data_IF_726452524545
#
_entry.id   IF_726452524545
#
_cell.length_a   1.000
_cell.length_b   1.000
_cell.length_c   1.000
_cell.angle_alpha   90.00
_cell.angle_beta   90.00
_cell.angle_gamma   90.00
#
_symmetry.space_group_name_H-M   'P 1'
#
loop_
_entity.id
_entity.type
_entity.pdbx_description
1 polymer ?
#
# COMPACT_ATOMS: atom_id res chain seq x y z
N UNK A 1 13.73 5.30 -16.55
CA UNK A 1 12.36 6.66 -16.01
C UNK A 1 12.13 5.59 -14.92
N UNK A 2 11.96 6.92 -13.50
CA UNK A 2 12.64 6.54 -11.73
C UNK A 2 11.28 7.79 -11.75
N UNK A 3 10.43 7.31 -10.68
CA UNK A 3 11.04 6.01 -9.47
C UNK A 3 9.20 5.27 -9.34
N UNK A 4 9.36 4.55 -7.76
CA UNK A 4 8.46 4.26 -7.24
C UNK A 4 7.62 4.90 -6.34
N UNK A 5 6.38 4.47 -5.85
CA UNK A 5 5.73 4.83 -4.97
C UNK A 5 5.37 4.26 -3.50
N UNK A 6 5.34 5.12 -2.02
CA UNK A 6 5.42 4.60 -1.39
C UNK A 6 4.07 4.31 -0.38
N UNK A 7 3.27 3.84 0.38
CA UNK A 7 2.20 4.12 1.13
C UNK A 7 2.34 4.63 2.82
N UNK A 8 2.26 5.77 3.25
CA UNK A 8 2.27 5.93 4.52
C UNK A 8 0.73 6.90 5.91
N UNK A 9 0.33 5.84 6.51
CA UNK A 9 -0.91 6.07 6.94
C UNK A 9 -0.72 6.19 8.48
N UNK A 10 -1.76 7.22 8.92
CA UNK A 10 -1.71 7.99 10.21
C UNK A 10 -2.51 7.14 10.96
N UNK A 11 -2.61 6.27 11.85
CA UNK A 11 -3.68 5.43 12.96
C UNK A 11 -4.48 5.97 14.26
N UNK A 12 -5.00 6.71 14.56
CA UNK A 12 -5.94 6.85 15.95
C UNK A 12 -5.36 5.84 16.73
N UNK A 13 -4.63 5.45 17.83
CA UNK A 13 -4.22 4.18 18.41
C UNK A 13 -5.20 3.80 19.43
N UNK A 14 -6.08 4.80 19.70
CA UNK A 14 -7.26 4.67 20.43
C UNK A 14 -8.70 3.96 20.28
N UNK A 15 -8.48 4.13 18.51
CA UNK A 15 -9.67 3.81 18.17
C UNK A 15 -9.89 3.15 17.17
N UNK A 16 -8.43 2.66 16.59
CA UNK A 16 -7.70 2.30 15.54
C UNK A 16 -8.54 2.58 14.02
N UNK A 17 -8.91 3.93 14.07
CA UNK A 17 -9.77 4.85 12.80
C UNK A 17 -7.85 5.45 11.84
N UNK A 18 -7.84 4.92 10.75
CA UNK A 18 -7.04 5.56 9.85
C UNK A 18 -7.33 7.16 9.78
N UNK A 19 -6.84 8.14 10.28
CA UNK A 19 -6.52 9.24 10.61
C UNK A 19 -5.43 10.32 9.10
N UNK A 20 -5.49 9.62 8.91
CA UNK A 20 -4.39 10.32 7.13
C UNK A 20 -4.19 8.40 6.79
N UNK A 21 -4.01 8.84 5.37
CA UNK A 21 -3.45 7.73 4.43
C UNK A 21 -2.85 8.21 2.96
N UNK A 22 -1.40 8.44 3.08
CA UNK A 22 -0.71 9.31 1.70
C UNK A 22 0.19 8.47 1.41
N UNK A 23 0.61 8.73 -0.07
CA UNK A 23 1.44 7.61 -1.02
C UNK A 23 2.05 8.48 -1.69
N UNK A 24 3.55 8.77 -1.03
CA UNK A 24 4.71 9.35 -1.03
C UNK A 24 5.72 9.45 -2.53
N UNK A 25 6.50 9.82 -2.93
CA UNK A 25 7.60 9.06 -3.48
C UNK A 25 8.47 8.15 -3.02
N UNK A 26 8.70 7.04 -3.76
CA UNK A 26 9.41 6.39 -2.79
C UNK A 26 11.48 6.44 -2.92
N UNK A 27 11.20 7.53 -3.28
CA UNK A 27 12.85 7.52 -2.71
C UNK A 27 12.71 9.05 -1.78
N UNK A 28 11.34 9.93 -1.67
CA UNK A 28 11.18 10.59 -0.66
C UNK A 28 10.99 9.64 0.77
N UNK A 29 12.21 9.57 1.62
CA UNK A 29 12.18 9.21 2.88
C UNK A 29 10.96 9.95 3.67
N UNK A 30 10.38 8.96 4.38
CA UNK A 30 9.42 9.23 5.28
C UNK A 30 9.48 10.30 6.04
N UNK A 31 10.63 10.66 6.32
CA UNK A 31 11.26 12.12 7.44
C UNK A 31 10.80 13.32 6.20
N UNK A 32 10.29 13.20 5.17
CA UNK A 32 9.91 14.31 4.36
C UNK A 32 8.59 14.41 4.07
N UNK A 33 7.84 13.78 4.32
CA UNK A 33 6.45 13.21 4.35
C UNK A 33 5.29 13.20 5.98
N UNK A 34 6.05 12.82 6.88
CA UNK A 34 5.88 12.76 7.98
C UNK A 34 4.95 13.64 8.49
N UNK A 35 5.31 15.36 8.47
CA UNK A 35 4.79 16.50 8.68
C UNK A 35 3.79 16.42 8.21
N UNK A 36 3.42 16.30 6.79
CA UNK A 36 2.01 16.42 5.97
C UNK A 36 1.23 15.75 6.77
N UNK A 37 1.54 14.21 6.82
CA UNK A 37 0.72 13.17 7.33
C UNK A 37 0.05 13.35 8.50
N UNK A 38 1.09 14.13 9.51
CA UNK A 38 0.41 14.04 11.36
C UNK A 38 -0.09 15.40 10.76
N UNK A 39 -0.21 16.40 10.28
CA UNK A 39 -0.60 17.93 9.97
C UNK A 39 -2.08 17.36 9.72
N UNK A 40 -1.73 16.73 8.54
CA UNK A 40 -3.33 15.97 7.98
C UNK A 40 -4.24 15.34 9.23
N UNK A 41 -3.46 14.46 10.01
CA UNK A 41 -4.62 13.49 11.17
C UNK A 41 -4.50 14.58 12.09
N UNK A 42 -3.84 15.07 12.45
CA UNK A 42 -4.72 15.87 13.47
C UNK A 42 -5.75 17.41 12.96
N UNK A 43 -5.79 17.95 12.13
CA UNK A 43 -6.72 18.49 11.05
C UNK A 43 -7.75 17.88 11.38
N UNK A 44 -8.27 16.17 10.91
CA UNK A 44 -9.13 15.55 10.61
C UNK A 44 -9.54 15.19 12.26
N UNK A 45 -8.61 14.85 12.96
CA UNK A 45 -9.18 14.58 14.61
C UNK A 45 -9.70 15.92 15.26
N UNK A 46 -9.39 16.91 14.48
CA UNK A 46 -9.87 18.39 15.06
C UNK A 46 -10.86 18.81 14.58
N UNK A 47 -11.49 18.61 13.76
CA UNK A 47 -12.30 18.38 12.82
C UNK A 47 -13.65 17.88 13.29
N UNK A 48 -12.85 17.05 14.25
CA UNK A 48 -14.55 15.59 14.91
C UNK A 48 -14.40 16.19 16.24
N UNK A 49 -13.31 16.19 16.93
CA UNK A 49 -13.11 16.50 18.46
C UNK A 49 -13.49 17.86 19.00
N UNK A 50 -13.17 18.75 18.08
CA UNK A 50 -13.30 20.08 18.55
C UNK A 50 -12.05 20.80 18.86
N UNK A 51 -11.13 19.47 19.50
CA UNK A 51 -9.65 20.21 19.81
C UNK A 51 -8.16 19.59 18.70
N UNK A 52 -7.13 20.09 18.71
CA UNK A 52 -6.20 19.52 18.41
C UNK A 52 -5.65 18.90 19.04
N UNK A 53 -6.40 17.16 19.49
CA UNK A 53 -5.60 16.20 20.81
C UNK A 53 -5.44 15.40 20.03
N UNK A 54 -3.43 15.83 19.79
CA UNK A 54 -2.79 14.24 19.18
C UNK A 54 -1.21 14.75 20.72
N UNK A 55 -1.64 13.62 21.45
CA UNK A 55 -0.27 14.07 22.37
C UNK A 55 0.75 13.50 22.44
N UNK A 56 0.23 11.95 21.63
CA UNK A 56 1.61 10.73 21.29
C UNK A 56 1.92 10.82 19.79
N UNK A 57 2.91 10.41 19.55
CA UNK A 57 2.93 10.10 17.86
C UNK A 57 3.93 8.60 18.18
N UNK A 58 3.59 7.33 17.38
CA UNK A 58 4.23 6.55 16.86
C UNK A 58 4.91 6.42 15.80
N UNK A 59 6.18 6.59 15.22
CA UNK A 59 6.24 6.56 13.86
C UNK A 59 7.52 5.84 13.42
N UNK A 60 7.82 5.63 12.63
CA UNK A 60 9.47 4.68 12.02
C UNK A 60 10.48 6.08 11.70
N UNK A 61 11.81 5.78 12.17
CA UNK A 61 12.81 7.23 12.31
C UNK A 61 13.33 7.05 10.54
N UNK A 62 12.97 6.26 9.51
CA UNK A 62 12.55 6.37 8.48
C UNK A 62 11.76 7.72 7.89
N UNK A 63 11.16 8.28 8.97
CA UNK A 63 9.88 9.38 9.32
C UNK A 63 10.28 10.64 9.51
N UNK A 64 11.71 10.54 10.06
CA UNK A 64 12.47 11.98 10.42
C UNK A 64 13.88 12.48 9.46
N UNK A 65 14.00 13.56 9.65
CA UNK A 65 15.54 14.46 9.89
C UNK A 65 15.58 14.83 10.99
N UNK A 66 16.80 15.12 11.91
CA UNK A 66 16.78 15.80 12.84
C UNK A 66 16.25 17.52 13.05
N UNK A 67 16.12 17.97 12.03
CA UNK A 67 15.60 19.47 11.65
C UNK A 67 14.18 19.16 11.73
N UNK A 68 13.17 18.17 11.60
CA UNK A 68 11.97 17.90 11.54
C UNK A 68 11.41 17.94 13.15
N UNK A 69 12.19 17.36 13.77
CA UNK A 69 11.82 17.02 15.21
C UNK A 69 10.70 18.22 15.93
N UNK A 70 11.97 20.07 16.34
CA UNK A 70 10.98 21.26 16.66
C UNK A 70 9.96 21.46 16.17
N UNK A 71 9.51 20.73 14.43
CA UNK A 71 8.54 21.29 14.06
C UNK A 71 6.67 20.23 14.34
N UNK A 72 7.86 18.96 14.20
CA UNK A 72 6.71 17.97 15.39
C UNK A 72 5.81 18.48 16.16
N UNK A 73 7.13 19.33 17.59
CA UNK A 73 7.13 19.41 18.76
C UNK A 73 5.77 20.73 18.75
N UNK A 74 5.58 21.44 17.53
CA UNK A 74 4.73 22.09 17.24
C UNK A 74 3.33 22.38 16.88
N UNK A 75 3.02 20.91 16.55
CA UNK A 75 1.97 20.37 15.70
C UNK A 75 0.64 20.35 16.68
N UNK A 76 1.19 20.39 17.77
CA UNK A 76 -0.14 20.26 18.93
C UNK A 76 0.35 20.88 19.99
N UNK A 77 0.21 20.87 21.30
CA UNK A 77 0.73 21.15 22.83
C UNK A 77 0.95 20.28 23.13
N UNK A 78 2.53 19.85 23.26
CA UNK A 78 3.06 18.95 24.13
C UNK A 78 3.60 17.50 23.53
N UNK A 79 3.37 17.24 22.30
CA UNK A 79 3.27 15.84 21.54
C UNK A 79 4.73 15.45 22.46
N UNK A 80 4.58 13.91 22.54
CA UNK A 80 5.74 13.07 22.64
C UNK A 80 6.25 12.30 21.82
N UNK A 81 7.14 12.03 21.34
CA UNK A 81 7.54 10.93 20.39
C UNK A 81 8.44 10.36 20.43
N UNK A 82 8.24 8.82 20.03
CA UNK A 82 8.73 7.59 20.18
C UNK A 82 9.33 7.07 18.43
N UNK A 83 10.67 7.52 18.64
CA UNK A 83 11.00 7.52 16.78
C UNK A 83 12.33 6.09 16.93
N UNK A 84 12.16 5.32 16.53
CA UNK A 84 13.95 4.83 16.36
C UNK A 84 14.99 4.53 15.14
N UNK A 85 15.82 4.75 14.66
CA UNK A 85 16.70 4.54 14.12
C UNK A 85 16.61 4.08 12.07
N UNK A 86 16.62 4.37 11.24
CA UNK A 86 16.28 4.06 9.83
C UNK A 86 15.87 2.75 9.59
N UNK A 87 14.69 2.61 8.86
CA UNK A 87 14.35 1.10 9.24
C UNK A 87 14.74 0.41 8.41
N UNK A 88 15.20 -1.21 8.08
CA UNK A 88 14.49 -1.92 7.22
C UNK A 88 13.11 -1.85 6.92
N UNK A 89 13.08 -2.36 5.89
CA UNK A 89 11.97 -2.71 5.13
C UNK A 89 11.35 -4.19 5.96
N UNK A 90 9.96 -3.95 6.94
CA UNK A 90 9.34 -4.89 7.90
C UNK A 90 8.25 -4.70 7.70
N UNK A 91 7.53 -5.91 8.10
CA UNK A 91 6.04 -6.06 8.13
C UNK A 91 6.10 -5.58 10.02
N UNK A 92 5.13 -5.11 10.09
CA UNK A 92 5.13 -4.74 11.88
C UNK A 92 3.48 -5.32 12.12
N UNK A 93 3.19 -5.48 13.33
CA UNK A 93 2.44 -5.65 13.80
C UNK A 93 1.91 -5.22 15.05
N UNK A 94 0.86 -5.30 16.12
CA UNK A 94 0.56 -5.05 17.20
C UNK A 94 -0.99 -5.82 17.75
N UNK A 95 -0.42 -6.32 18.89
CA UNK A 95 -2.00 -7.25 19.55
C UNK A 95 -2.60 -6.62 20.90
N UNK A 96 -2.10 -5.17 21.11
CA UNK A 96 -2.44 -4.78 22.44
C UNK A 96 -2.88 -3.10 21.45
N UNK A 97 -3.77 -3.12 20.83
CA UNK A 97 -3.70 -2.06 20.05
C UNK A 97 -3.11 -1.17 19.83
N UNK A 98 -2.02 -1.18 19.73
CA UNK A 98 -0.89 -0.41 19.12
C UNK A 98 0.05 -0.11 20.10
N UNK A 99 -0.53 0.10 21.79
CA UNK A 99 0.67 0.16 22.41
C UNK A 99 1.95 -0.48 22.48
N UNK A 100 2.33 -1.45 21.63
CA UNK A 100 3.61 -1.64 21.44
C UNK A 100 3.07 -2.18 19.53
N UNK A 101 4.43 -1.94 19.15
CA UNK A 101 4.92 -2.58 18.07
C UNK A 101 6.01 -3.13 18.06
N UNK A 102 6.35 -4.65 17.24
CA UNK A 102 6.29 -5.75 17.16
C UNK A 102 7.00 -5.75 15.73
N UNK A 103 8.18 -6.84 15.19
CA UNK A 103 8.42 -6.96 14.14
C UNK A 103 7.48 -8.70 13.64
N UNK A 104 7.11 -8.57 12.57
CA UNK A 104 6.67 -9.93 12.26
C UNK A 104 7.16 -10.48 11.31
N UNK A 105 7.79 -9.78 10.09
CA UNK A 105 9.02 -10.38 9.48
C UNK A 105 10.05 -9.50 8.88
N UNK A 106 11.33 -9.50 8.39
CA UNK A 106 12.30 -8.67 8.18
C UNK A 106 12.28 -8.82 6.82
N UNK A 107 13.00 -7.89 6.07
CA UNK A 107 13.20 -8.56 4.82
C UNK A 107 14.73 -8.21 4.99
N UNK A 108 15.25 -8.82 3.90
CA UNK A 108 17.07 -9.13 4.10
C UNK A 108 17.61 -7.84 3.27
N UNK A 109 18.84 -7.26 3.70
CA UNK A 109 19.58 -6.43 3.91
C UNK A 109 19.81 -6.14 1.93
N UNK A 110 19.13 -5.08 1.72
CA UNK A 110 19.94 -4.94 0.36
C UNK A 110 21.04 -4.15 -0.03
N UNK A 111 22.23 -4.45 -0.75
CA UNK A 111 22.80 -3.95 -1.02
C UNK A 111 23.14 -2.43 -1.30
N UNK A 112 22.12 -2.60 -2.68
CA UNK A 112 22.17 -1.62 -3.57
C UNK A 112 20.88 -0.39 -3.06
N UNK A 113 20.50 -0.24 -2.05
CA UNK A 113 19.19 0.32 -1.55
C UNK A 113 19.50 0.46 -0.38
N UNK A 114 20.50 1.60 0.57
CA UNK A 114 20.93 2.04 1.14
C UNK A 114 20.91 3.72 1.82
N UNK A 115 20.74 4.26 2.97
CA UNK A 115 21.50 5.30 2.68
C UNK A 115 22.51 5.45 2.04
N UNK A 116 22.94 6.64 1.59
CA UNK A 116 24.16 7.17 1.04
C UNK A 116 25.28 7.47 1.51
N UNK A 117 26.35 6.51 1.64
CA UNK A 117 27.72 6.67 2.63
C UNK A 117 27.19 6.33 3.73
N UNK A 118 26.24 4.84 3.79
CA UNK A 118 26.55 4.01 5.07
C UNK A 118 27.51 2.98 4.48
N UNK A 119 28.42 2.41 5.24
CA UNK A 119 28.96 1.56 5.69
C UNK A 119 28.63 -0.20 5.33
N UNK A 120 28.91 -0.91 4.79
CA UNK A 120 28.16 -2.16 4.40
C UNK A 120 27.83 -2.98 6.10
N UNK A 121 28.85 -2.83 6.94
CA UNK A 121 28.52 -2.64 8.42
C UNK A 121 26.96 -2.14 9.23
N UNK A 122 26.75 -1.43 8.48
CA UNK A 122 25.77 -0.56 9.19
C UNK A 122 23.87 -0.62 7.93
N UNK A 123 24.56 -1.29 7.48
CA UNK A 123 22.82 -1.74 6.12
C UNK A 123 21.67 -2.26 7.00
N UNK A 124 20.62 -2.02 6.66
CA UNK A 124 19.85 -2.48 7.39
C UNK A 124 19.06 -3.11 6.63
N UNK A 125 18.00 -4.28 7.24
CA UNK A 125 17.77 -5.50 6.95
C UNK A 125 18.56 -6.77 7.67
N UNK A 126 17.68 -7.53 7.49
CA UNK A 126 17.91 -8.68 7.94
C UNK A 126 18.89 -9.81 7.24
N UNK A 127 20.14 -10.05 7.76
CA UNK A 127 21.33 -10.59 7.07
C UNK A 127 21.25 -12.20 6.41
N UNK A 128 20.32 -13.02 7.41
CA UNK A 128 19.85 -14.14 7.36
C UNK A 128 18.79 -14.57 6.55
N UNK A 129 18.21 -13.14 5.89
CA UNK A 129 17.18 -13.24 4.89
C UNK A 129 17.05 -12.73 3.31
N UNK A 130 17.64 -13.85 2.44
CA UNK A 130 17.82 -13.15 0.93
C UNK A 130 16.38 -12.84 0.60
N UNK A 131 15.95 -13.03 0.65
CA UNK A 131 14.35 -11.74 0.10
C UNK A 131 14.35 -10.54 0.50
N UNK A 132 14.63 -9.83 -0.62
CA UNK A 132 14.88 -8.43 -0.82
C UNK A 132 13.48 -7.63 -1.17
N UNK A 133 13.25 -6.52 -0.82
CA UNK A 133 12.21 -5.81 -0.57
C UNK A 133 12.64 -3.80 -0.71
N UNK A 134 12.06 -3.35 -1.17
CA UNK A 134 12.31 -1.84 -0.87
C UNK A 134 10.44 -1.12 -0.46
N UNK A 135 10.02 -1.73 -0.97
CA UNK A 135 8.29 -1.50 0.01
C UNK A 135 7.13 -2.62 -0.29
N UNK A 136 6.46 -2.26 0.33
CA UNK A 136 5.27 -3.50 1.01
C UNK A 136 4.06 -3.03 -0.41
N UNK A 137 3.26 -3.33 -1.05
CA UNK A 137 1.99 -2.82 -1.62
C UNK A 137 0.59 -2.95 -0.78
N UNK A 138 0.91 -4.41 0.11
CA UNK A 138 -0.53 -4.48 0.83
C UNK A 138 -0.12 -5.24 1.93
N UNK A 139 -0.85 -5.92 3.07
CA UNK A 139 -0.98 -6.66 3.86
C UNK A 139 -2.39 -7.09 4.47
N UNK A 140 -3.24 -7.97 4.10
CA UNK A 140 -4.41 -8.09 4.12
C UNK A 140 -4.87 -9.34 4.67
N UNK A 141 -5.49 -9.46 5.70
CA UNK A 141 -6.22 -11.16 6.19
C UNK A 141 -7.14 -11.35 5.67
N UNK A 142 -6.87 -13.00 5.69
CA UNK A 142 -8.38 -13.68 5.13
C UNK A 142 -8.35 -14.46 6.10
N UNK A 143 -9.92 -13.98 6.41
CA UNK A 143 -10.57 -14.70 7.26
C UNK A 143 -10.73 -15.91 7.24
N UNK A 144 -11.11 -16.86 6.19
CA UNK A 144 -11.15 -18.57 5.87
C UNK A 144 -9.96 -19.20 6.37
N UNK A 145 -8.81 -18.43 5.74
CA UNK A 145 -7.50 -19.18 6.48
C UNK A 145 -6.70 -18.79 7.55
N UNK A 146 -7.65 -17.81 8.12
CA UNK A 146 -6.63 -17.21 9.39
C UNK A 146 -5.55 -16.72 9.39
N UNK A 147 -5.01 -15.86 7.77
CA UNK A 147 -4.03 -15.82 8.01
C UNK A 147 -3.42 -14.63 7.25
N UNK A 148 -2.57 -13.75 7.11
CA UNK A 148 -2.48 -12.59 6.53
C UNK A 148 -1.81 -13.16 4.99
N UNK A 149 -1.89 -12.52 3.95
CA UNK A 149 -1.26 -12.03 3.14
C UNK A 149 -0.41 -10.72 3.01
N UNK A 150 0.57 -10.69 2.27
CA UNK A 150 1.53 -9.53 2.12
C UNK A 150 1.66 -9.84 0.52
N UNK A 151 1.57 -8.58 -0.25
CA UNK A 151 2.48 -8.01 -1.91
C UNK A 151 3.50 -7.22 -1.62
N UNK A 152 4.49 -7.81 -2.38
CA UNK A 152 6.06 -5.97 -2.60
C UNK A 152 6.06 -6.05 -3.83
N UNK A 153 6.40 -4.95 -4.01
CA UNK A 153 7.15 -4.34 -5.12
C UNK A 153 8.49 -3.77 -4.74
N UNK A 154 9.12 -3.07 -5.91
CA UNK A 154 9.28 -2.39 -7.28
C UNK A 154 9.59 -3.23 -8.22
N UNK A 155 10.55 -2.38 -9.27
CA UNK A 155 11.40 -2.57 -10.18
C UNK A 155 12.75 -3.51 -9.57
N UNK A 156 12.70 -4.57 -9.87
CA UNK A 156 13.99 -5.51 -9.25
C UNK A 156 15.27 -4.92 -9.83
N UNK A 157 15.39 -3.58 -10.72
CA UNK A 157 16.61 -2.93 -10.95
C UNK A 157 18.17 -3.97 -11.54
N UNK A 158 17.67 -4.80 -11.96
CA UNK A 158 18.98 -5.82 -11.73
C UNK A 158 19.26 -6.85 -10.76
N UNK A 159 19.00 -6.13 -9.62
CA UNK A 159 19.39 -6.66 -7.88
C UNK A 159 18.82 -7.94 -7.42
N UNK A 160 17.75 -8.29 -8.11
CA UNK A 160 17.24 -9.21 -7.32
C UNK A 160 15.90 -9.21 -7.60
N UNK A 161 14.71 -10.19 -7.16
CA UNK A 161 13.30 -9.93 -7.31
C UNK A 161 12.39 -9.24 -6.20
N UNK A 162 11.82 -8.23 -6.21
CA UNK A 162 11.58 -7.35 -5.53
C UNK A 162 9.77 -7.52 -5.13
N UNK A 163 9.17 -8.55 -6.28
CA UNK A 163 7.70 -8.21 -6.32
C UNK A 163 7.34 -9.98 -5.61
N UNK A 164 7.27 -10.44 -4.29
CA UNK A 164 6.71 -11.43 -3.96
C UNK A 164 5.44 -11.39 -3.04
N UNK A 165 4.93 -12.39 -3.03
CA UNK A 165 3.99 -12.87 -2.52
C UNK A 165 3.86 -13.74 -1.38
N UNK A 166 3.76 -13.41 0.00
CA UNK A 166 4.08 -14.10 1.22
C UNK A 166 2.47 -14.20 1.89
N UNK A 167 2.88 -15.10 2.79
CA UNK A 167 1.48 -15.50 3.97
C UNK A 167 2.15 -15.50 5.25
N UNK A 168 1.66 -15.41 6.12
CA UNK A 168 2.02 -15.00 7.35
C UNK A 168 0.71 -16.03 8.35
N UNK A 169 1.28 -16.79 8.85
CA UNK A 169 0.35 -17.48 10.31
C UNK A 169 0.69 -16.25 11.78
N UNK A 170 -0.36 -16.23 12.54
CA UNK A 170 0.07 -15.85 13.51
C UNK A 170 -0.35 -16.72 14.92
N UNK A 171 0.95 -17.28 15.52
CA UNK A 171 0.17 -18.00 16.96
C UNK A 171 1.01 -17.00 17.81
N UNK A 172 -1.21 -16.94 18.30
CA UNK A 172 -1.27 -15.40 19.51
C UNK A 172 -0.33 -16.67 20.80
N UNK A 173 -0.82 -17.94 21.07
CA UNK A 173 -0.15 -18.61 22.09
C UNK A 173 1.68 -18.36 22.41
N UNK A 174 2.39 -18.16 21.28
CA UNK A 174 3.67 -18.49 21.19
C UNK A 174 4.24 -16.52 20.81
N UNK A 175 3.18 -16.22 20.53
CA UNK A 175 3.69 -14.58 20.26
C UNK A 175 4.70 -14.96 19.01
N UNK A 176 4.47 -15.70 17.96
CA UNK A 176 5.61 -15.45 16.92
C UNK A 176 4.20 -15.89 15.86
N UNK A 177 5.16 -15.34 14.25
CA UNK A 177 4.81 -15.84 12.82
C UNK A 177 5.64 -17.32 12.11
N UNK A 178 4.71 -17.50 11.65
CA UNK A 178 5.81 -18.06 10.42
C UNK A 178 5.23 -17.19 8.85
N UNK A 179 5.93 -17.27 8.33
CA UNK A 179 6.22 -16.28 7.20
C UNK A 179 6.46 -16.92 6.14
N UNK A 180 5.62 -17.32 5.15
CA UNK A 180 6.31 -17.79 3.72
C UNK A 180 5.89 -17.25 2.49
N UNK A 181 6.93 -17.20 2.21
CA UNK A 181 7.59 -16.51 -0.03
C UNK A 181 6.85 -17.44 -0.40
N UNK A 182 5.61 -16.96 -1.18
CA UNK A 182 4.80 -18.51 -1.94
C UNK A 182 5.21 -17.59 -3.30
N UNK A 183 5.49 -16.74 -3.76
CA UNK A 183 5.57 -16.64 -5.43
C UNK A 183 7.26 -15.09 -5.34
N UNK A 184 7.80 -15.14 -6.23
CA UNK A 184 8.63 -14.28 -6.32
C UNK A 184 9.34 -14.10 -7.50
N UNK A 185 8.57 -12.77 -7.92
CA UNK A 185 9.29 -13.06 -9.80
C UNK A 185 9.56 -10.98 -9.87
N UNK A 186 9.97 -10.75 -11.18
CA UNK A 186 9.98 -9.82 -11.73
C UNK A 186 8.93 -8.86 -12.05
N UNK A 187 9.26 -7.59 -11.74
CA UNK A 187 8.49 -6.26 -12.13
C UNK A 187 7.22 -5.92 -13.05
N UNK A 188 6.87 -7.71 -14.51
CA UNK A 188 6.70 -7.54 -15.43
C UNK A 188 5.80 -8.60 -15.05
N UNK A 189 5.06 -8.71 -14.42
CA UNK A 189 4.48 -9.77 -13.93
C UNK A 189 2.73 -9.21 -13.37
N UNK A 190 1.68 -10.13 -13.27
CA UNK A 190 0.40 -10.18 -12.14
C UNK A 190 0.46 -9.94 -11.15
N UNK A 191 1.77 -10.75 -10.43
CA UNK A 191 2.17 -10.59 -8.76
C UNK A 191 3.03 -9.16 -8.37
N UNK A 192 3.18 -8.65 -9.21
CA UNK A 192 2.96 -7.08 -9.32
C UNK A 192 1.86 -6.51 -8.94
N UNK A 193 1.54 -6.57 -7.30
CA UNK A 193 0.08 -6.15 -7.22
C UNK A 193 -0.43 -5.48 -5.99
N UNK A 194 -1.51 -4.69 -6.18
CA UNK A 194 -2.17 -4.04 -4.67
C UNK A 194 -3.90 -4.43 -4.86
N UNK A 195 -4.17 -3.61 -4.17
CA UNK A 195 -6.01 -3.77 -4.12
C UNK A 195 -6.42 -5.00 -3.67
N UNK A 196 -5.75 -5.77 -2.68
CA UNK A 196 -5.81 -7.45 -2.29
C UNK A 196 -7.07 -7.32 -1.85
N UNK A 197 -8.43 -8.15 -2.17
CA UNK A 197 -9.73 -8.34 -1.65
C UNK A 197 -9.98 -9.81 -1.40
N UNK A 198 -10.13 -10.45 -0.14
CA UNK A 198 -11.05 -11.68 -0.09
C UNK A 198 -12.11 -11.49 0.24
N UNK A 199 -13.15 -12.88 -1.25
CA UNK A 199 -14.72 -12.18 -1.18
C UNK A 199 -14.97 -13.53 -1.76
N UNK A 200 -15.99 -14.37 -0.64
CA UNK A 200 -16.53 -15.87 -0.81
C UNK A 200 -15.36 -16.88 -1.07
N UNK A 201 -14.30 -16.72 -0.29
CA UNK A 201 -13.57 -17.77 -0.36
C UNK A 201 -12.31 -17.51 -1.24
N UNK A 202 -12.50 -16.59 -2.32
CA UNK A 202 -11.35 -15.87 -3.38
C UNK A 202 -10.82 -14.95 -2.87
N UNK A 203 -9.73 -15.12 -3.92
CA UNK A 203 -8.41 -13.71 -3.58
C UNK A 203 -8.50 -13.18 -5.07
N UNK A 204 -9.02 -11.81 -4.86
CA UNK A 204 -8.61 -10.50 -6.34
C UNK A 204 -7.51 -9.49 -6.27
N UNK A 205 -6.99 -9.16 -7.20
CA UNK A 205 -5.84 -8.44 -7.02
C UNK A 205 -6.04 -7.84 -8.20
N UNK A 206 -5.65 -6.10 -8.29
CA UNK A 206 -5.30 -5.30 -9.13
C UNK A 206 -3.31 -5.49 -9.33
N UNK A 207 -3.15 -5.86 -10.85
CA UNK A 207 -1.91 -5.72 -11.03
C UNK A 207 -1.63 -4.66 -11.55
N UNK A 208 -0.11 -4.07 -10.96
CA UNK A 208 0.61 -2.61 -11.92
C UNK A 208 1.87 -2.99 -12.65
N UNK A 209 1.93 -4.26 -13.12
CA UNK A 209 2.67 -4.65 -13.75
C UNK A 209 3.45 -3.99 -15.08
N UNK A 210 4.61 -3.15 -14.94
CA UNK A 210 4.98 -1.79 -15.35
C UNK A 210 6.92 -1.82 -15.54
N UNK A 211 7.65 -3.31 -15.15
CA UNK A 211 8.68 -3.88 -14.90
C UNK A 211 9.27 -3.49 -16.80
N UNK A 212 10.70 -3.74 -16.71
CA UNK A 212 10.88 -4.30 -17.93
C UNK A 212 10.53 -4.85 -19.06
N UNK A 213 9.79 -5.09 -20.38
CA UNK A 213 9.63 -5.66 -21.06
C UNK A 213 10.34 -6.25 -22.32
N UNK A 214 9.92 -6.89 -23.24
CA UNK A 214 10.63 -6.90 -24.49
C UNK A 214 9.54 -5.70 -24.95
N UNK A 215 9.86 -5.36 -26.70
CA UNK A 215 9.11 -5.00 -27.74
C UNK A 215 7.79 -5.50 -27.79
N UNK A 216 7.44 -6.37 -28.28
CA UNK A 216 6.63 -7.34 -28.49
C UNK A 216 5.51 -7.92 -27.66
N UNK A 217 6.02 -7.68 -26.52
CA UNK A 217 5.35 -8.19 -24.82
C UNK A 217 4.39 -7.41 -24.43
N UNK A 218 3.36 -8.15 -23.85
CA UNK A 218 2.16 -7.24 -23.02
C UNK A 218 2.98 -7.14 -21.89
N UNK A 219 2.01 -6.00 -21.17
CA UNK A 219 2.27 -6.32 -19.65
C UNK A 219 1.10 -7.37 -18.98
N UNK A 220 1.51 -7.91 -18.51
CA UNK A 220 0.75 -8.88 -17.53
C UNK A 220 -0.14 -7.89 -16.69
N UNK A 221 -1.06 -7.13 -16.79
CA UNK A 221 -1.42 -6.32 -15.85
C UNK A 221 -3.28 -6.70 -15.71
N UNK A 222 -4.05 -6.10 -14.83
CA UNK A 222 -5.18 -6.25 -15.05
C UNK A 222 -6.02 -6.68 -13.48
N UNK A 223 -7.17 -7.23 -13.82
CA UNK A 223 -7.70 -7.75 -12.59
C UNK A 223 -7.90 -8.93 -12.53
N UNK A 224 -7.29 -9.80 -11.25
CA UNK A 224 -7.60 -11.20 -11.20
C UNK A 224 -7.84 -11.49 -10.43
N UNK A 225 -8.34 -12.82 -10.69
CA UNK A 225 -9.24 -13.76 -9.26
C UNK A 225 -8.15 -15.02 -9.49
N UNK A 226 -8.35 -16.03 -8.23
CA UNK A 226 -7.86 -17.76 -8.28
C UNK A 226 -8.62 -17.88 -6.34
N UNK A 227 -8.18 -19.11 -6.56
CA UNK A 227 -8.52 -19.61 -4.96
C UNK A 227 -6.88 -19.14 -4.48
N UNK A 228 -6.97 -18.68 -2.90
CA UNK A 228 -5.81 -18.86 -2.63
C UNK A 228 -4.77 -19.56 -2.69
N UNK A 229 -5.02 -20.89 -2.69
CA UNK A 229 -4.41 -22.10 -2.54
C UNK A 229 -3.42 -21.84 -4.19
N UNK A 230 -4.21 -21.41 -5.04
CA UNK A 230 -3.57 -21.47 -6.60
C UNK A 230 -2.75 -20.33 -6.96
N UNK A 231 -2.37 -19.53 -6.06
CA UNK A 231 -2.15 -18.23 -6.36
C UNK A 231 -0.99 -18.54 -6.94
N UNK A 232 -0.27 -19.25 -6.52
CA UNK A 232 1.35 -19.55 -7.48
C UNK A 232 1.34 -20.32 -8.46
N UNK A 233 0.03 -21.06 -8.95
CA UNK A 233 -0.26 -21.62 -10.49
C UNK A 233 -0.72 -20.29 -11.36
N UNK A 234 0.15 -19.60 -12.22
CA UNK A 234 -0.73 -18.46 -13.02
C UNK A 234 -1.64 -19.61 -13.74
N UNK A 235 -1.58 -20.18 -14.45
CA UNK A 235 -2.43 -20.75 -15.13
C UNK A 235 -3.79 -20.72 -14.39
N UNK A 236 -4.36 -21.06 -13.29
CA UNK A 236 -5.60 -21.04 -12.17
C UNK A 236 -6.20 -19.85 -12.50
N UNK A 237 -4.85 -18.69 -12.21
CA UNK A 237 -5.77 -16.88 -12.52
C UNK A 237 -7.02 -16.73 -13.41
N UNK A 238 -8.04 -16.51 -13.18
CA UNK A 238 -9.13 -15.47 -14.18
C UNK A 238 -8.53 -14.01 -14.55
N UNK A 239 -7.99 -14.16 -15.46
CA UNK A 239 -8.14 -12.29 -16.09
C UNK A 239 -9.73 -11.93 -15.50
N UNK A 240 -10.16 -11.10 -15.08
CA UNK A 240 -11.46 -10.74 -14.57
C UNK A 240 -11.72 -9.09 -15.93
N UNK A 241 -10.77 -8.48 -15.80
CA UNK A 241 -10.39 -7.52 -16.67
C UNK A 241 -9.00 -6.99 -17.19
N UNK A 242 -9.13 -7.07 -18.64
CA UNK A 242 -7.93 -7.20 -19.28
C UNK A 242 -7.32 -5.20 -19.41
N UNK A 243 -6.29 -4.74 -18.50
CA UNK A 243 -6.07 -3.17 -18.10
C UNK A 243 -5.03 -3.01 -19.25
N UNK A 244 -5.36 -2.14 -19.99
CA UNK A 244 -4.50 -1.22 -20.66
C UNK A 244 -3.26 -0.58 -20.42
N UNK A 245 -3.31 -0.27 -18.84
CA UNK A 245 -2.49 0.68 -17.90
C UNK A 245 -2.54 0.11 -16.94
N UNK A 246 -0.88 0.31 -16.10
CA UNK A 246 -1.36 -0.05 -14.92
C UNK A 246 -2.78 0.51 -13.49
N UNK A 247 -3.07 -0.74 -12.60
CA UNK A 247 -3.57 -0.75 -11.66
C UNK A 247 -3.45 -1.21 -10.55
N UNK A 248 -3.02 -0.12 -9.04
CA UNK A 248 -2.46 -0.40 -8.04
C UNK A 248 -3.38 -0.65 -6.80
N UNK A 249 -4.83 -0.26 -7.46
CA UNK A 249 -5.36 0.03 -6.19
C UNK A 249 -6.57 -0.53 -6.52
N UNK A 250 -7.54 -1.35 -5.61
CA UNK A 250 -8.75 -2.05 -5.58
C UNK A 250 -9.74 -2.05 -4.23
N UNK A 251 -11.00 -1.72 -4.82
CA UNK A 251 -11.93 -1.73 -3.32
C UNK A 251 -12.66 -3.38 -3.89
N UNK A 252 -13.51 -3.98 -3.06
CA UNK A 252 -14.35 -4.97 -3.41
C UNK A 252 -15.61 -5.14 -2.06
N UNK A 253 -16.61 -4.31 -2.47
CA UNK A 253 -17.31 -4.57 -1.07
C UNK A 253 -18.99 -4.44 -2.15
N UNK A 254 -19.86 -5.83 -1.73
CA UNK A 254 -21.29 -5.38 -1.72
C UNK A 254 -21.38 -6.58 -3.10
N UNK A 255 -20.39 -7.02 -3.81
CA UNK A 255 -20.34 -7.18 -4.80
C UNK A 255 -19.70 -6.06 -6.08
N UNK A 256 -19.35 -4.78 -6.02
CA UNK A 256 -19.02 -4.15 -6.41
C UNK A 256 -17.52 -4.02 -7.07
N UNK A 257 -16.99 -3.65 -7.82
CA UNK A 257 -15.10 -3.82 -7.65
C UNK A 257 -15.12 -2.20 -8.43
N UNK A 258 -14.44 -1.55 -7.84
CA UNK A 258 -13.62 0.09 -7.98
C UNK A 258 -12.49 -0.48 -7.98
N UNK A 259 -11.40 -0.02 -8.89
CA UNK A 259 -10.08 -0.16 -9.22
C UNK A 259 -9.47 1.24 -9.94
N UNK A 260 -8.77 2.03 -10.08
CA UNK A 260 -8.13 2.83 -10.52
C UNK A 260 -7.32 2.54 -11.57
N UNK A 261 -7.03 3.75 -12.40
CA UNK A 261 -5.89 3.94 -13.35
C UNK A 261 -5.31 5.64 -12.85
N UNK A 262 -3.69 4.66 -12.71
CA UNK A 262 -2.67 5.99 -12.49
C UNK A 262 -2.42 6.76 -13.79
N UNK A 263 -2.76 8.03 -13.68
CA UNK A 263 -2.94 9.06 -14.48
C UNK A 263 -1.41 9.27 -15.85
N UNK A 264 -0.19 9.24 -14.45
CA UNK A 264 0.96 9.75 -14.98
C UNK A 264 1.66 8.25 -15.81
N UNK A 265 0.68 7.23 -15.52
CA UNK A 265 0.93 6.06 -16.60
C UNK A 265 -0.47 5.40 -17.58
N UNK A 266 -1.15 6.12 -17.54
CA UNK A 266 -2.21 6.14 -19.08
C UNK A 266 -2.52 7.56 -19.49
N UNK A 267 -3.76 7.19 -20.16
CA UNK A 267 -4.13 8.35 -21.37
C UNK A 267 -5.16 8.75 -20.62
N UNK A 268 -5.87 8.39 -19.45
CA UNK A 268 -6.53 9.21 -18.21
C UNK A 268 -6.55 9.94 -17.74
N UNK A 269 -7.43 10.99 -17.54
CA UNK A 269 -6.88 12.24 -16.76
C UNK A 269 -7.21 11.82 -15.56
N UNK A 270 -8.91 10.98 -15.08
CA UNK A 270 -9.05 10.52 -13.69
C UNK A 270 -9.60 9.40 -14.12
N UNK A 271 -9.24 8.56 -14.88
CA UNK A 271 -9.27 6.92 -14.49
C UNK A 271 -9.82 6.11 -13.61
N UNK A 272 -11.14 5.50 -13.89
CA UNK A 272 -11.56 4.30 -12.82
C UNK A 272 -12.53 3.56 -13.88
N UNK A 273 -12.10 2.14 -12.92
CA UNK A 273 -12.71 1.10 -13.55
C UNK A 273 -14.09 0.48 -12.81
N UNK A 274 -14.94 0.29 -13.55
CA UNK A 274 -16.11 -0.45 -12.20
C UNK A 274 -16.61 -1.88 -12.79
N UNK A 275 -16.86 -3.07 -11.87
CA UNK A 275 -17.45 -3.42 -12.19
C UNK A 275 -19.01 -3.78 -10.95
N UNK A 276 -19.94 -3.63 -11.07
CA UNK A 276 -21.51 -3.88 -10.14
C UNK A 276 -21.63 -5.39 -10.10
N UNK A 277 -21.32 -6.04 -10.85
CA UNK A 277 -21.40 -7.72 -10.67
C UNK A 277 -20.06 -8.42 -10.42
N UNK A 278 -19.20 -8.25 -9.70
CA UNK A 278 -18.09 -9.10 -8.91
C UNK A 278 -17.10 -9.35 -10.56
N UNK A 279 -16.88 -8.82 -11.20
CA UNK A 279 -15.78 -8.57 -12.61
C UNK A 279 -17.10 -9.55 -13.55
N UNK A 280 -18.18 -9.56 -13.69
CA UNK A 280 -18.71 -10.35 -15.02
C UNK A 280 -19.34 -9.13 -16.06
N UNK A 281 -19.07 -7.67 -16.09
CA UNK A 281 -19.42 -6.77 -16.95
C UNK A 281 -18.27 -5.46 -16.33
N UNK A 282 -17.96 -4.76 -16.87
CA UNK A 282 -17.33 -3.57 -17.02
C UNK A 282 -17.37 -2.10 -17.18
N UNK A 283 -17.39 -1.04 -16.87
CA UNK A 283 -17.41 0.24 -17.49
C UNK A 283 -15.95 0.79 -17.11
N UNK A 284 -15.78 2.17 -18.14
CA UNK A 284 -14.43 2.63 -17.61
C UNK A 284 -15.17 4.26 -17.92
N UNK A 285 -14.31 5.15 -17.01
CA UNK A 285 -14.59 6.25 -17.01
C UNK A 285 -13.74 6.95 -16.80
N UNK A 286 -13.57 7.86 -17.64
CA UNK A 286 -12.22 8.76 -17.66
C UNK A 286 -13.07 10.77 -17.15
N UNK A 287 -12.70 10.81 -15.45
CA UNK A 287 -13.38 11.55 -14.80
C UNK A 287 -12.85 13.10 -15.31
N UNK A 288 -12.27 13.36 -16.74
CA UNK A 288 -11.36 14.46 -17.46
C UNK A 288 -11.56 16.02 -17.00
N UNK A 289 -12.91 16.31 -16.50
CA UNK A 289 -13.11 17.59 -16.05
C UNK A 289 -12.37 17.56 -14.52
N UNK A 290 -12.06 16.27 -13.79
CA UNK A 290 -10.94 16.03 -12.78
C UNK A 290 -9.68 16.62 -13.17
N UNK A 291 -9.24 16.72 -14.71
CA UNK A 291 -7.81 16.83 -14.63
C UNK A 291 -7.02 15.53 -14.51
N UNK A 292 -5.43 15.54 -14.63
CA UNK A 292 -4.87 14.43 -13.86
C UNK A 292 -4.56 13.66 -12.92
N UNK A 293 -5.49 13.27 -12.14
CA UNK A 293 -5.38 12.69 -10.92
C UNK A 293 -5.23 11.24 -10.94
N UNK A 294 -4.68 10.62 -9.59
CA UNK A 294 -4.46 8.95 -9.46
C UNK A 294 -5.53 8.98 -8.88
N UNK A 295 -6.71 7.81 -9.30
CA UNK A 295 -6.79 7.34 -7.84
C UNK A 295 -6.33 6.32 -6.72
N UNK A 296 -5.54 6.63 -5.59
CA UNK A 296 -4.87 6.03 -4.53
C UNK A 296 -5.26 5.45 -3.34
N UNK A 297 -6.19 5.28 -3.06
CA UNK A 297 -6.64 4.57 -1.89
C UNK A 297 -8.46 5.03 -2.27
N UNK A 298 -8.94 3.69 -2.15
CA UNK A 298 -10.59 3.34 -1.94
C UNK A 298 -10.73 3.06 -0.52
N UNK A 299 -12.07 3.88 0.22
CA UNK A 299 -12.47 3.17 1.28
C UNK A 299 -13.64 2.66 1.36
N UNK A 300 -14.20 1.83 2.18
CA UNK A 300 -15.32 0.92 2.45
C UNK A 300 -16.02 2.01 2.49
N UNK A 301 -17.55 1.51 2.22
CA UNK A 301 -18.73 2.23 1.68
C UNK A 301 -18.85 3.06 3.22
N UNK A 302 -19.49 4.33 3.54
CA UNK A 302 -20.73 4.53 4.25
C UNK A 302 -21.92 4.46 4.67
N UNK A 303 -22.45 4.64 5.81
CA UNK A 303 -24.18 3.99 5.87
C UNK A 303 -25.01 4.18 4.74
N UNK A 304 -24.62 5.56 3.91
CA UNK A 304 -25.41 5.68 2.71
C UNK A 304 -25.15 5.23 1.09
N UNK A 305 -23.72 4.44 1.60
CA UNK A 305 -23.94 3.03 -0.06
C UNK A 305 -22.26 4.33 -0.45
N UNK A 306 -21.58 5.18 0.09
CA UNK A 306 -20.78 6.00 -0.68
C UNK A 306 -19.22 5.24 -0.62
N UNK A 307 -18.31 5.03 -2.11
CA UNK A 307 -16.97 4.97 -1.46
C UNK A 307 -16.78 6.46 -1.59
N UNK A 308 -15.51 6.44 -0.58
CA UNK A 308 -14.49 7.65 -0.64
C UNK A 308 -13.28 7.52 -1.71
N UNK A 309 -12.79 8.20 -1.89
CA UNK A 309 -11.61 7.78 -3.27
C UNK A 309 -10.60 8.86 -2.97
N UNK A 310 -9.48 8.86 -2.38
CA UNK A 310 -8.47 9.79 -1.86
C UNK A 310 -7.73 10.09 -3.71
N UNK A 311 -7.47 11.24 -4.21
CA UNK A 311 -6.95 11.36 -5.75
C UNK A 311 -5.42 11.92 -5.09
N UNK A 312 -4.63 11.35 -6.47
CA UNK A 312 -3.48 12.69 -6.13
C UNK A 312 -2.74 13.11 -7.83
N UNK A 313 -2.46 13.89 -7.76
CA UNK A 313 -2.55 14.89 -9.36
C UNK A 313 -0.64 14.22 -9.31
N UNK A 314 -0.28 13.68 -10.44
CA UNK A 314 1.13 13.05 -10.68
C UNK A 314 0.69 11.70 -9.90
N UNK A 315 1.61 11.62 -8.97
CA UNK A 315 1.35 10.30 -8.47
C UNK A 315 1.51 10.51 -6.49
N UNK A 316 1.61 11.79 -6.50
CA UNK A 316 2.25 11.50 -5.01
C UNK A 316 1.80 13.22 -4.35
N UNK A 317 1.40 14.02 -5.47
CA UNK A 317 0.64 15.26 -4.49
C UNK A 317 -0.44 15.39 -4.21
N UNK A 318 -0.80 15.67 -2.98
CA UNK A 318 -2.62 15.30 -2.58
C UNK A 318 -3.18 16.40 -3.48
N UNK A 319 -4.34 15.64 -4.01
CA UNK A 319 -5.57 16.40 -4.54
C UNK A 319 -6.69 16.35 -4.27
N UNK A 320 -7.76 16.46 -4.24
CA UNK A 320 -9.44 16.21 -4.19
C UNK A 320 -9.75 14.66 -3.87
N UNK A 321 -10.89 15.14 -3.23
CA UNK A 321 -11.50 13.39 -2.68
C UNK A 321 -12.15 13.33 -3.34
N UNK A 322 -12.80 12.02 -4.27
CA UNK A 322 -13.68 11.47 -4.84
C UNK A 322 -15.01 10.91 -4.27
N UNK A 323 -16.23 11.13 -4.03
CA UNK A 323 -17.17 9.82 -3.56
C UNK A 323 -18.16 9.27 -4.71
N UNK A 324 -18.27 8.20 -4.81
CA UNK A 324 -18.34 6.91 -5.75
C UNK A 324 -19.63 6.70 -5.26
N UNK A 325 -20.86 6.86 -5.86
CA UNK A 325 -21.62 5.70 -5.44
C UNK A 325 -22.71 5.05 -6.52
N UNK A 326 -21.84 4.08 -6.85
CA UNK A 326 -22.76 2.75 -7.86
C UNK A 326 -24.17 2.70 -7.97
N UNK A 327 -24.71 2.90 -9.00
CA UNK A 327 -26.26 2.80 -9.76
C UNK A 327 -26.07 1.24 -9.51
N UNK A 328 -27.96 0.58 -8.76
CA UNK A 328 -27.93 -0.73 -8.66
C UNK A 328 -27.76 -0.83 -10.24
#
# INVERSE_FOLDING_TARGET
>A
MHLAYKAENAVDLDTGAITAAEIDHADQADSATLEDTLTFAVGQIAEIAGEPLCQEVVADKGDLKNETLPVISNIGTGLRTYIPEPLAVNIYYSTDGGQTVKIAYSFGRNPHFQEKGTEPAAFLGDRGNPVLCRHIHAVVFNPAERAFYACTGDINRGHGNECHWLRGEYDARADKWDWQVLVSVNSNSRYKSGGICFVDGQLYWAADANGPKLPNEKYDRGIFRCAPAELADSKKHTLLFNAEFEMANMIIEDGVILAGHCAPASTYKTGIAISPDLGKTWAQYDLAELGPRSPVRFHPKNSDGWFRVDLRKGWIERAEVLFIKPKP
#
